data_IF_290210914296
#
_entry.id   IF_290210914296
#
_cell.length_a   1.000
_cell.length_b   1.000
_cell.length_c   1.000
_cell.angle_alpha   90.00
_cell.angle_beta   90.00
_cell.angle_gamma   90.00
#
_symmetry.space_group_name_H-M   'P 1'
#
loop_
_entity.id
_entity.type
_entity.pdbx_description
1 polymer ?
#
# COMPACT_ATOMS: atom_id res chain seq x y z
N UNK A 1 -5.25 14.85 -3.27
CA UNK A 1 -4.11 14.42 -2.69
C UNK A 1 -3.50 13.31 -3.38
N UNK A 2 -2.14 12.55 -3.60
CA UNK A 2 -2.03 11.78 -3.71
C UNK A 2 -2.12 10.79 -2.47
N UNK A 3 -2.03 9.39 -2.71
CA UNK A 3 -2.46 8.39 -1.69
C UNK A 3 -1.08 7.70 -1.52
N UNK A 4 0.06 7.80 -0.96
CA UNK A 4 1.25 6.83 -0.88
C UNK A 4 1.24 5.56 -0.79
N UNK A 5 -0.22 5.13 0.20
CA UNK A 5 0.12 3.88 1.02
C UNK A 5 -0.81 3.03 0.60
N UNK A 6 -1.37 1.81 0.34
CA UNK A 6 -2.56 1.26 0.05
C UNK A 6 -2.65 0.14 0.94
N UNK A 7 -3.51 0.19 2.11
CA UNK A 7 -3.52 -1.12 2.90
C UNK A 7 -4.59 -1.77 2.39
N UNK A 8 -4.82 -3.62 2.86
CA UNK A 8 -5.50 -4.25 2.88
C UNK A 8 -5.47 -5.21 3.75
N UNK A 9 -6.46 -5.29 3.75
CA UNK A 9 -6.92 -6.26 5.18
C UNK A 9 -8.48 -6.61 5.44
N UNK A 10 -8.72 -7.14 6.84
CA UNK A 10 -10.17 -7.23 7.17
C UNK A 10 -11.41 -7.62 6.01
N UNK A 11 -11.00 -8.04 4.59
CA UNK A 11 -11.78 -8.27 3.49
C UNK A 11 -11.98 -7.16 2.90
N UNK A 12 -11.33 -5.90 2.87
CA UNK A 12 -11.21 -4.51 2.15
C UNK A 12 -9.64 -4.14 1.69
N UNK A 13 -9.94 -3.90 0.86
CA UNK A 13 -8.22 -3.28 -0.17
C UNK A 13 -9.18 -1.86 -0.30
N UNK A 14 -7.75 -0.79 0.36
CA UNK A 14 -7.55 0.49 -0.18
C UNK A 14 -7.52 0.37 -2.00
N UNK A 15 -7.13 -0.57 -2.20
CA UNK A 15 -6.84 -0.50 -3.81
C UNK A 15 -7.22 -1.41 -4.33
N UNK A 16 -7.29 -1.65 -6.12
CA UNK A 16 -7.96 -2.59 -6.33
C UNK A 16 -7.27 -3.47 -7.64
N UNK A 17 -7.91 -4.43 -8.53
CA UNK A 17 -6.93 -5.22 -9.67
C UNK A 17 -6.61 -3.98 -10.97
N UNK A 18 -7.49 -2.88 -10.87
CA UNK A 18 -6.79 -1.87 -12.02
C UNK A 18 -5.79 -0.48 -11.81
N UNK A 19 -5.47 -0.89 -10.36
CA UNK A 19 -3.93 0.09 -10.45
C UNK A 19 -2.86 -1.08 -10.42
N UNK A 20 -2.53 -1.24 -11.11
CA UNK A 20 -1.41 -2.32 -11.54
C UNK A 20 -0.31 -1.32 -11.67
N UNK A 21 -0.21 -0.18 -12.32
CA UNK A 21 0.95 0.66 -12.63
C UNK A 21 1.44 1.72 -10.81
N UNK A 22 0.25 1.64 -10.63
CA UNK A 22 0.56 2.19 -9.29
C UNK A 22 1.02 1.55 -7.82
N UNK A 23 0.54 0.49 -7.84
CA UNK A 23 1.24 -0.72 -6.87
C UNK A 23 1.36 -1.89 -7.24
N UNK A 24 1.75 -2.30 -8.23
CA UNK A 24 2.80 -3.32 -8.92
C UNK A 24 2.06 -4.67 -9.14
N UNK A 25 1.67 -5.23 -9.85
CA UNK A 25 1.34 -6.54 -9.96
C UNK A 25 0.84 -7.12 -9.13
N UNK A 26 1.98 -7.27 -7.93
CA UNK A 26 1.82 -8.01 -6.96
C UNK A 26 0.80 -7.38 -5.94
N UNK A 27 0.92 -6.39 -5.80
CA UNK A 27 -0.18 -5.17 -4.64
C UNK A 27 -1.15 -5.49 -5.34
N UNK A 28 -1.55 -5.10 -6.60
CA UNK A 28 -3.19 -5.35 -7.39
C UNK A 28 -3.57 -6.16 -6.71
N UNK A 29 -2.69 -7.54 -7.85
CA UNK A 29 -3.08 -8.96 -7.16
C UNK A 29 -3.32 -9.15 -5.26
N UNK A 30 -2.81 -8.60 -4.16
CA UNK A 30 -3.17 -8.76 -2.84
C UNK A 30 -4.23 -8.34 -2.51
N UNK A 31 -4.54 -6.65 -3.20
CA UNK A 31 -5.92 -6.28 -3.27
C UNK A 31 -7.35 -6.83 -4.03
N UNK A 32 -6.80 -7.53 -5.00
CA UNK A 32 -8.32 -8.09 -5.58
C UNK A 32 -8.37 -9.63 -5.07
N UNK A 33 -7.61 -9.81 -4.22
CA UNK A 33 -7.55 -11.10 -3.37
C UNK A 33 -8.52 -10.76 -1.85
N UNK A 34 -8.15 -9.49 -1.90
CA UNK A 34 -8.96 -9.24 -0.58
C UNK A 34 -10.36 -8.57 -0.48
N UNK A 35 -10.48 -7.99 -1.83
CA UNK A 35 -11.49 -7.62 -2.29
C UNK A 35 -12.71 -9.03 -2.49
N UNK A 36 -12.51 -9.58 -3.14
CA UNK A 36 -12.70 -10.93 -3.41
C UNK A 36 -13.28 -11.97 -1.83
N UNK A 37 -12.59 -11.86 -0.72
CA UNK A 37 -13.29 -12.38 0.25
C UNK A 37 -12.03 -13.57 0.30
N UNK A 38 -11.05 -13.26 -0.01
CA UNK A 38 -10.22 -14.53 0.14
C UNK A 38 -9.31 -14.54 1.84
N UNK A 39 -8.93 -15.10 2.32
CA UNK A 39 -8.27 -14.78 3.39
C UNK A 39 -6.51 -14.39 3.34
N UNK A 40 -6.10 -12.82 3.32
CA UNK A 40 -5.28 -12.70 2.89
C UNK A 40 -4.66 -11.99 3.99
N UNK A 41 -3.50 -12.11 4.72
CA UNK A 41 -3.23 -11.83 5.95
C UNK A 41 -2.89 -9.88 5.62
N UNK A 42 -3.15 -9.54 6.71
CA UNK A 42 -3.54 -7.68 6.40
C UNK A 42 -1.88 -6.96 6.14
N UNK A 43 -1.64 -6.29 5.21
CA UNK A 43 -0.41 -5.39 4.81
C UNK A 43 -0.57 -4.15 4.05
N UNK A 44 0.26 -3.38 3.64
CA UNK A 44 0.15 -2.29 2.76
C UNK A 44 0.85 -2.43 1.80
N UNK A 45 0.58 -1.85 0.63
CA UNK A 45 1.52 -1.43 -0.35
C UNK A 45 2.09 -0.09 -0.34
N UNK A 46 3.70 0.07 -0.70
CA UNK A 46 3.87 1.44 -0.87
C UNK A 46 3.99 1.50 -2.09
N UNK A 47 3.49 2.81 -2.94
CA UNK A 47 3.30 3.15 -4.07
C UNK A 47 4.32 3.17 -5.24
N UNK A 48 4.01 3.20 -6.62
CA UNK A 48 5.45 3.59 -7.26
C UNK A 48 5.66 4.74 -7.36
N UNK A 49 4.60 5.79 -7.22
CA UNK A 49 4.87 6.88 -7.02
C UNK A 49 5.59 7.59 -5.98
N UNK A 50 5.57 6.61 -4.70
CA UNK A 50 6.54 7.04 -3.54
C UNK A 50 7.69 6.58 -3.45
N UNK A 51 7.85 5.12 -4.59
CA UNK A 51 9.50 4.51 -4.55
C UNK A 51 9.99 5.93 -5.59
N UNK A 52 9.48 6.24 -6.89
CA UNK A 52 10.28 7.25 -7.27
C UNK A 52 10.42 8.38 -6.79
N UNK A 53 9.72 8.88 -5.58
CA UNK A 53 9.65 10.39 -4.98
C UNK A 53 11.29 9.49 -3.88
N UNK A 54 11.26 8.34 -3.53
CA UNK A 54 12.30 8.23 -2.86
C UNK A 54 13.87 8.14 -3.65
N UNK A 55 13.47 7.76 -4.84
CA UNK A 55 14.81 7.85 -5.73
C UNK A 55 15.22 9.04 -6.39
N UNK A 56 14.20 10.21 -6.29
CA UNK A 56 14.33 11.28 -6.70
C UNK A 56 14.83 12.46 -5.56
N UNK A 57 14.52 11.75 -4.67
CA UNK A 57 15.08 12.62 -3.56
C UNK A 57 16.27 12.32 -2.78
N UNK A 58 17.07 10.99 -3.43
CA UNK A 58 18.67 11.03 -2.97
C UNK A 58 18.57 9.65 -1.67
N UNK A 59 17.47 8.77 -1.55
CA UNK A 59 17.12 7.56 -0.67
C UNK A 59 16.26 8.37 0.64
N UNK A 60 15.53 9.81 0.58
CA UNK A 60 14.97 9.65 1.54
C UNK A 60 12.95 9.83 1.52
N UNK A 61 12.43 9.95 2.17
CA UNK A 61 10.99 10.08 1.61
C UNK A 61 10.47 11.52 2.40
N UNK A 62 9.30 11.83 1.70
CA UNK A 62 8.91 13.17 2.31
C UNK A 62 8.12 12.33 3.73
N UNK A 63 8.56 13.96 4.12
CA UNK A 63 7.33 13.76 5.93
C UNK A 63 5.85 12.73 5.57
N UNK A 64 5.26 13.26 5.03
CA UNK A 64 3.89 12.67 4.89
C UNK A 64 3.89 11.64 4.23
N UNK A 65 4.82 10.78 3.80
CA UNK A 65 4.65 9.57 3.18
C UNK A 65 5.47 8.53 4.18
N UNK A 66 6.10 8.96 5.14
CA UNK A 66 6.11 8.21 6.20
C UNK A 66 5.57 8.04 7.39
N UNK A 67 4.54 9.62 7.47
CA UNK A 67 4.06 9.31 8.42
C UNK A 67 1.98 8.70 7.68
N UNK A 68 2.23 8.37 6.41
CA UNK A 68 1.38 7.53 6.42
C UNK A 68 1.91 5.94 6.54
N UNK A 69 3.07 5.80 6.30
CA UNK A 69 3.20 3.96 6.32
C UNK A 69 3.52 4.07 8.00
N UNK A 70 3.33 4.94 8.48
CA UNK A 70 3.37 4.33 10.32
C UNK A 70 1.85 4.36 10.82
N UNK A 71 0.94 5.13 9.88
CA UNK A 71 -0.33 5.30 10.40
C UNK A 71 -0.53 3.44 9.95
N UNK A 72 -0.55 3.62 8.16
CA UNK A 72 -0.98 2.03 8.15
C UNK A 72 -0.33 0.49 8.39
N UNK A 73 1.13 0.79 9.28
CA UNK A 73 2.01 -0.42 10.08
C UNK A 73 1.16 -0.38 11.36
N UNK A 74 1.03 0.53 11.86
CA UNK A 74 -0.22 0.91 12.92
C UNK A 74 -1.68 -0.27 12.72
N UNK A 75 -1.90 -0.10 12.03
CA UNK A 75 -2.79 -0.84 11.51
C UNK A 75 -3.22 -2.56 11.64
N UNK A 76 -1.75 -3.07 11.31
CA UNK A 76 -1.75 -4.67 11.34
C UNK A 76 -1.29 -4.61 12.58
N UNK A 77 -2.08 -5.33 13.59
CA UNK A 77 -2.33 -5.83 14.91
C UNK A 77 -1.13 -7.39 14.52
N UNK A 78 -0.45 -7.19 15.64
CA UNK A 78 0.86 -9.16 15.55
C UNK A 78 0.25 -9.26 17.05
N UNK A 79 -0.54 -10.38 16.79
CA UNK A 79 -0.91 -11.12 18.21
C UNK A 79 -0.05 -12.38 18.09
#
# INVERSE_FOLDING_TARGET
>A
MAQYVYFFGGGKADGNKDMKDLLGGKGAGLAEMTNAGLPVPPGFTVTTAACNLFVSRGGSLPREVDEEIEKNAGRIVVK
#
